data_IF_210365348123
#
_entry.id   IF_210365348123
#
_cell.length_a   1.000
_cell.length_b   1.000
_cell.length_c   1.000
_cell.angle_alpha   90.00
_cell.angle_beta   90.00
_cell.angle_gamma   90.00
#
_symmetry.space_group_name_H-M   'P 1'
#
loop_
_entity.id
_entity.type
_entity.pdbx_description
1 polymer ?
#
# COMPACT_ATOMS: atom_id res chain seq x y z
N UNK A 1 4.59 12.54 -8.80
CA UNK A 1 4.76 11.77 -8.57
C UNK A 1 4.07 11.07 -7.38
N UNK A 2 3.55 10.09 -7.00
CA UNK A 2 2.95 9.64 -5.86
C UNK A 2 3.20 8.82 -5.65
N UNK A 3 3.98 8.30 -4.06
CA UNK A 3 5.32 7.50 -3.21
C UNK A 3 4.59 7.09 -2.15
N UNK A 4 3.54 5.83 -2.53
CA UNK A 4 3.00 4.81 -0.99
C UNK A 4 3.74 4.34 -0.40
N UNK A 5 3.65 5.07 1.08
CA UNK A 5 4.65 4.41 2.20
C UNK A 5 3.87 3.67 3.41
N UNK A 6 4.31 2.58 3.58
CA UNK A 6 3.55 1.33 4.29
C UNK A 6 2.97 2.59 5.91
N UNK A 7 2.54 1.92 6.25
CA UNK A 7 1.42 3.10 7.82
C UNK A 7 1.98 2.96 8.39
N UNK A 8 2.89 3.54 9.66
CA UNK A 8 3.55 3.80 10.19
C UNK A 8 3.17 2.46 11.53
N UNK A 9 3.44 2.21 12.17
CA UNK A 9 2.69 0.96 12.95
C UNK A 9 3.94 1.26 14.17
N UNK A 10 3.13 1.00 15.58
CA UNK A 10 3.57 1.16 16.53
C UNK A 10 4.02 -0.62 17.79
N UNK A 11 3.75 -1.57 16.54
CA UNK A 11 3.63 -2.53 16.62
C UNK A 11 4.55 -3.08 17.28
N UNK A 12 5.57 -3.45 18.05
CA UNK A 12 6.24 -4.20 18.16
C UNK A 12 8.15 -3.76 17.64
N UNK A 13 9.15 -4.64 17.58
CA UNK A 13 10.22 -4.44 17.50
C UNK A 13 11.06 -5.34 16.63
N UNK A 14 10.17 -5.49 15.29
CA UNK A 14 10.45 -6.74 14.82
C UNK A 14 11.20 -6.12 13.45
N UNK A 15 12.05 -6.65 12.88
CA UNK A 15 13.25 -5.60 11.64
C UNK A 15 11.99 -5.58 10.34
N UNK A 16 11.21 -6.27 10.25
CA UNK A 16 10.03 -5.63 9.23
C UNK A 16 9.32 -4.25 9.29
N UNK A 17 8.93 -3.96 10.83
CA UNK A 17 7.99 -2.93 11.35
C UNK A 17 9.09 -1.75 11.39
N UNK A 18 10.81 -1.85 11.89
CA UNK A 18 11.63 -1.02 11.41
C UNK A 18 12.14 -1.02 10.09
N UNK A 19 12.05 -1.53 9.41
CA UNK A 19 12.17 -0.95 7.92
C UNK A 19 10.87 -0.25 7.26
N UNK A 20 9.62 -0.72 7.67
CA UNK A 20 8.38 0.00 7.30
C UNK A 20 8.63 1.47 7.61
N UNK A 21 8.73 1.73 8.58
CA UNK A 21 8.84 3.06 9.63
C UNK A 21 10.65 3.34 9.80
N UNK A 22 11.15 2.77 8.66
CA UNK A 22 12.61 3.44 8.29
C UNK A 22 11.97 4.12 6.64
N UNK A 23 11.41 3.20 6.12
CA UNK A 23 10.98 3.25 4.23
C UNK A 23 9.89 4.72 4.28
N UNK A 24 8.92 4.79 5.65
CA UNK A 24 8.34 5.78 5.66
C UNK A 24 8.29 7.18 6.11
N UNK A 25 9.81 7.19 6.64
CA UNK A 25 10.73 8.32 7.17
C UNK A 25 11.90 8.38 6.09
N UNK A 26 12.61 7.92 4.98
CA UNK A 26 13.24 7.81 4.02
C UNK A 26 12.01 8.76 3.11
N UNK A 27 11.18 8.07 2.82
CA UNK A 27 10.17 8.66 1.79
C UNK A 27 9.93 10.24 2.44
N UNK A 28 10.45 10.48 3.60
CA UNK A 28 9.68 11.95 4.20
C UNK A 28 10.54 12.93 3.81
N UNK A 29 12.03 12.11 3.09
CA UNK A 29 13.25 13.00 2.96
C UNK A 29 13.18 13.66 1.62
N UNK A 30 12.47 12.80 1.06
CA UNK A 30 12.76 13.41 -1.01
C UNK A 30 11.43 13.44 -1.56
N UNK A 31 10.42 14.04 -0.85
CA UNK A 31 9.13 14.03 -1.56
C UNK A 31 8.97 16.29 -1.22
N UNK A 32 8.00 16.53 -2.39
CA UNK A 32 8.13 17.89 -2.24
C UNK A 32 6.33 18.19 -1.54
N UNK A 33 5.51 17.26 -1.21
CA UNK A 33 4.59 17.47 -0.20
C UNK A 33 4.34 15.91 0.18
N UNK A 34 3.47 16.04 1.54
CA UNK A 34 2.54 14.93 1.90
C UNK A 34 1.11 15.17 2.19
N UNK A 35 1.32 14.01 1.79
CA UNK A 35 -0.71 13.94 1.96
C UNK A 35 -0.65 13.13 3.17
N UNK A 36 -1.56 13.59 4.52
CA UNK A 36 -1.32 12.84 5.69
C UNK A 36 -2.71 12.13 6.02
N UNK A 37 -3.44 10.96 5.53
CA UNK A 37 -4.16 10.45 5.77
C UNK A 37 -5.34 10.33 6.90
N UNK A 38 -6.02 10.54 7.39
CA UNK A 38 -6.61 9.80 8.55
C UNK A 38 -7.89 9.75 8.53
N UNK A 39 -8.89 8.73 9.05
CA UNK A 39 -9.76 8.44 9.22
C UNK A 39 -10.34 9.44 9.84
N UNK A 40 -12.01 9.75 9.17
CA UNK A 40 -13.06 10.77 9.51
C UNK A 40 -13.39 9.96 11.30
N UNK A 41 -13.83 11.30 12.50
CA UNK A 41 -14.00 10.67 13.41
C UNK A 41 -13.32 9.54 14.12
N UNK A 42 -12.11 9.46 13.88
CA UNK A 42 -11.63 8.60 14.14
C UNK A 42 -9.85 8.73 14.46
N UNK A 43 -9.15 9.49 15.77
CA UNK A 43 -7.56 9.60 16.19
C UNK A 43 -7.53 8.59 16.78
N UNK A 44 -5.98 8.56 16.39
CA UNK A 44 -5.49 6.83 17.08
C UNK A 44 -3.80 7.90 17.51
N UNK A 45 -3.10 6.64 18.99
CA UNK A 45 -2.04 7.44 18.96
C UNK A 45 -0.87 6.71 17.63
N UNK A 46 -1.14 6.11 16.51
CA UNK A 46 -0.52 5.65 15.56
C UNK A 46 -0.68 7.16 14.43
N UNK A 47 -2.01 7.70 14.38
CA UNK A 47 -2.11 9.29 13.65
C UNK A 47 -1.09 10.31 14.19
N UNK A 48 -1.22 10.22 15.94
CA UNK A 48 -0.23 10.91 16.58
C UNK A 48 0.94 10.93 16.24
N UNK A 49 1.63 9.38 16.19
CA UNK A 49 2.68 9.54 15.72
C UNK A 49 3.49 9.63 14.51
N UNK A 50 2.87 9.60 13.71
CA UNK A 50 2.78 10.26 12.00
C UNK A 50 2.80 11.99 12.29
N UNK A 51 1.91 12.58 12.75
CA UNK A 51 2.04 13.96 13.27
C UNK A 51 3.61 14.10 13.88
N UNK A 52 3.95 13.63 14.54
CA UNK A 52 5.37 13.61 15.34
C UNK A 52 6.04 14.06 14.36
N UNK A 53 6.27 12.68 13.74
CA UNK A 53 7.26 12.68 12.27
C UNK A 53 7.39 13.44 11.46
N UNK A 54 6.05 13.88 10.60
CA UNK A 54 6.10 15.60 9.85
C UNK A 54 6.47 16.68 10.92
N UNK A 55 6.30 16.70 11.77
CA UNK A 55 6.59 17.75 12.73
C UNK A 55 8.04 17.74 12.32
N UNK A 56 8.90 17.26 12.00
CA UNK A 56 10.55 16.98 12.03
C UNK A 56 10.68 17.45 10.63
N UNK A 57 9.96 16.80 9.46
CA UNK A 57 10.62 16.78 8.28
C UNK A 57 10.35 18.12 7.44
N UNK A 58 9.61 19.30 8.10
CA UNK A 58 9.40 20.95 8.01
C UNK A 58 9.44 20.80 6.66
N UNK A 59 8.56 20.33 5.75
CA UNK A 59 7.08 19.87 4.38
C UNK A 59 6.04 20.38 4.64
N UNK A 60 5.33 21.13 3.52
CA UNK A 60 4.06 21.14 3.50
C UNK A 60 3.07 20.20 3.82
N UNK A 61 2.29 20.26 4.10
CA UNK A 61 1.28 18.78 4.46
C UNK A 61 0.02 19.30 4.04
N UNK A 62 -0.76 18.30 3.62
CA UNK A 62 -2.07 18.33 3.17
C UNK A 62 -3.04 17.43 4.50
N UNK A 63 -3.69 17.84 5.09
CA UNK A 63 -4.69 16.68 5.61
C UNK A 63 -5.90 16.35 5.14
N UNK A 64 -5.58 14.73 4.70
CA UNK A 64 -6.82 14.13 4.28
C UNK A 64 -7.75 13.58 5.11
N UNK A 65 -8.92 14.14 5.48
CA UNK A 65 -10.04 13.12 5.96
C UNK A 65 -10.89 12.66 5.51
N UNK A 66 -10.28 11.31 5.21
CA UNK A 66 -11.05 10.25 4.72
C UNK A 66 -12.41 9.57 5.13
N UNK A 67 -13.34 8.92 4.17
CA UNK A 67 -14.15 7.92 4.81
C UNK A 67 -15.53 9.27 5.31
N UNK A 68 -15.68 10.06 5.19
CA UNK A 68 -16.75 11.19 5.57
C UNK A 68 -18.29 10.67 5.48
N UNK A 69 -18.04 9.79 4.26
CA UNK A 69 -19.63 8.80 3.92
C UNK A 69 -19.82 8.00 4.96
N UNK A 70 -18.88 7.65 5.73
CA UNK A 70 -19.45 6.75 6.77
C UNK A 70 -19.21 7.06 8.12
N UNK A 71 -19.73 8.61 8.08
CA UNK A 71 -20.02 9.69 9.50
C UNK A 71 -21.54 9.56 9.29
N UNK A 72 -22.02 9.25 10.32
CA UNK A 72 -23.42 8.73 10.31
C UNK A 72 -23.98 9.99 10.50
N UNK A 73 -23.40 10.80 11.56
CA UNK A 73 -23.43 11.90 11.87
C UNK A 73 -22.95 13.26 11.27
N UNK A 74 -23.15 13.84 10.52
CA UNK A 74 -22.78 14.69 9.95
C UNK A 74 -21.60 16.44 10.92
N UNK A 75 -22.98 16.08 11.80
CA UNK A 75 -23.40 17.18 12.79
C UNK A 75 -21.07 16.95 13.96
N UNK A 76 -21.10 15.84 13.65
CA UNK A 76 -19.45 15.67 14.64
C UNK A 76 -18.60 15.81 13.47
N UNK A 77 -18.47 16.09 12.32
CA UNK A 77 -17.32 15.74 11.14
C UNK A 77 -16.52 17.35 11.13
N UNK A 78 -17.85 17.98 11.54
CA UNK A 78 -16.95 19.89 11.67
C UNK A 78 -16.28 20.29 13.00
N UNK A 79 -16.53 19.43 13.78
CA UNK A 79 -15.82 19.48 15.44
C UNK A 79 -14.82 18.43 15.37
N UNK A 80 -14.53 17.19 14.49
CA UNK A 80 -13.58 16.49 14.73
C UNK A 80 -12.72 17.32 13.63
N UNK A 81 -13.11 17.61 12.36
CA UNK A 81 -11.63 18.22 11.64
C UNK A 81 -11.24 19.54 12.35
N UNK A 82 -12.13 20.55 12.36
CA UNK A 82 -11.70 21.58 13.93
C UNK A 82 -10.64 20.70 14.90
N UNK A 83 -11.26 20.41 15.17
CA UNK A 83 -9.88 19.22 16.36
C UNK A 83 -8.70 18.66 15.74
N UNK A 84 -8.44 18.00 14.78
CA UNK A 84 -7.30 17.24 14.13
C UNK A 84 -6.68 18.89 13.44
N UNK A 85 -6.87 19.65 12.53
CA UNK A 85 -6.69 20.63 11.87
C UNK A 85 -6.15 21.57 12.95
N UNK A 86 -6.00 21.77 14.43
CA UNK A 86 -5.39 22.42 14.94
C UNK A 86 -4.27 21.49 15.98
N UNK A 87 -4.13 20.76 15.32
CA UNK A 87 -3.15 20.14 15.92
C UNK A 87 -1.84 20.50 15.26
N UNK A 88 -1.39 20.65 13.78
CA UNK A 88 -0.78 20.95 13.35
C UNK A 88 -0.75 22.17 12.04
N UNK A 89 0.11 22.82 11.43
CA UNK A 89 0.18 23.77 10.43
C UNK A 89 -0.22 23.61 9.40
N UNK A 90 -1.25 22.37 9.12
CA UNK A 90 -1.53 21.93 7.88
C UNK A 90 -1.89 23.04 6.49
N UNK A 91 -0.91 22.97 5.38
CA UNK A 91 -1.38 23.71 4.08
C UNK A 91 -2.60 24.35 3.50
N UNK A 92 -3.38 22.89 3.89
CA UNK A 92 -4.73 22.52 3.37
C UNK A 92 -5.50 21.36 3.96
N UNK A 93 -6.67 21.47 4.56
CA UNK A 93 -7.57 19.97 4.96
C UNK A 93 -8.77 19.94 3.89
N UNK A 94 -8.69 18.66 3.72
CA UNK A 94 -9.58 17.74 2.81
C UNK A 94 -10.49 16.94 3.29
N UNK A 95 -11.84 16.93 3.67
CA UNK A 95 -12.69 16.00 3.84
C UNK A 95 -12.87 15.30 2.24
N UNK A 96 -12.52 14.17 2.47
CA UNK A 96 -12.72 13.24 1.26
C UNK A 96 -13.77 11.89 1.15
N UNK A 97 -14.23 11.23 0.47
CA UNK A 97 -14.49 9.95 0.52
C UNK A 97 -14.17 9.37 -0.81
N UNK A 98 -12.64 8.41 -0.49
CA UNK A 98 -11.53 7.76 -1.54
C UNK A 98 -12.75 6.90 -2.22
N UNK A 99 -13.96 6.30 -1.67
CA UNK A 99 -14.76 5.25 -2.37
C UNK A 99 -15.91 6.26 -3.21
N UNK A 100 -16.30 7.04 -3.34
CA UNK A 100 -17.24 8.08 -3.81
C UNK A 100 -16.92 8.38 -4.58
N UNK A 101 -15.56 9.15 -4.15
CA UNK A 101 -14.77 10.30 -5.42
C UNK A 101 -15.00 11.94 -4.92
N UNK A 102 -15.85 11.93 -3.64
CA UNK A 102 -16.19 12.69 -3.29
C UNK A 102 -14.73 13.97 -2.68
N UNK A 103 -14.77 15.30 -3.41
CA UNK A 103 -13.40 16.30 -3.19
C UNK A 103 -12.16 15.52 -3.62
N UNK A 104 -12.29 14.46 -4.53
CA UNK A 104 -10.95 13.86 -4.77
C UNK A 104 -10.19 14.51 -5.87
N UNK A 105 -11.06 15.13 -7.05
CA UNK A 105 -10.68 15.79 -7.73
C UNK A 105 -10.14 17.45 -7.31
N UNK A 106 -10.63 17.80 -6.25
CA UNK A 106 -10.66 18.78 -5.67
C UNK A 106 -9.14 19.23 -5.21
N UNK A 107 -8.79 17.91 -4.25
CA UNK A 107 -7.66 17.50 -3.93
C UNK A 107 -6.74 17.68 -4.64
N UNK A 108 -6.91 16.69 -5.48
CA UNK A 108 -5.72 16.56 -6.54
C UNK A 108 -5.51 17.70 -7.39
N UNK A 109 -5.97 18.55 -7.86
CA UNK A 109 -6.19 20.07 -8.64
C UNK A 109 -5.12 20.89 -7.50
N UNK A 110 -5.41 20.84 -6.22
CA UNK A 110 -5.35 21.52 -5.40
C UNK A 110 -3.02 20.70 -5.12
N UNK A 111 -3.28 19.59 -4.90
CA UNK A 111 -2.01 18.84 -4.62
C UNK A 111 -1.00 19.47 -5.87
N UNK A 112 -1.47 19.28 -7.57
CA UNK A 112 -1.15 19.92 -9.04
C UNK A 112 -0.52 21.38 -8.17
N UNK A 113 -0.96 22.28 -8.07
CA UNK A 113 -0.55 23.86 -7.48
C UNK A 113 0.11 23.49 -6.36
N UNK A 114 0.30 23.15 -5.48
CA UNK A 114 1.08 23.08 -4.67
C UNK A 114 2.43 22.64 -5.03
N UNK A 115 2.72 22.06 -5.81
CA UNK A 115 4.18 20.82 -6.60
C UNK A 115 4.67 21.81 -7.40
N UNK A 116 6.18 22.19 -7.15
CA UNK A 116 7.33 22.76 -7.96
C UNK A 116 7.31 22.55 -9.04
N UNK A 117 7.51 23.43 -9.88
CA UNK A 117 7.50 23.72 -11.58
C UNK A 117 8.99 22.80 -11.28
N UNK A 118 9.05 21.76 -12.48
CA UNK A 118 10.29 20.65 -12.53
C UNK A 118 9.45 19.39 -13.99
N UNK A 119 10.97 19.92 -14.31
CA UNK A 119 10.50 18.65 -15.59
C UNK A 119 9.88 17.54 -15.70
N UNK A 120 9.24 16.79 -16.32
CA UNK A 120 8.60 15.50 -15.87
C UNK A 120 9.93 14.71 -15.36
N UNK A 121 9.83 14.02 -14.68
CA UNK A 121 10.76 12.82 -14.51
C UNK A 121 10.64 11.47 -15.19
N UNK A 122 9.73 11.19 -15.64
CA UNK A 122 8.64 10.33 -16.33
C UNK A 122 8.20 10.59 -17.63
N UNK A 123 7.87 10.34 -18.39
CA UNK A 123 7.09 10.39 -20.06
C UNK A 123 6.13 10.37 -19.60
N UNK A 124 5.11 11.02 -20.33
CA UNK A 124 3.57 10.87 -20.21
C UNK A 124 2.95 10.13 -20.56
N UNK A 125 3.51 8.90 -21.10
CA UNK A 125 3.25 7.55 -21.28
C UNK A 125 3.58 6.58 -20.34
N UNK A 126 3.93 7.13 -19.01
CA UNK A 126 4.59 6.10 -18.39
C UNK A 126 3.72 6.25 -17.28
N UNK A 127 2.68 5.29 -16.76
CA UNK A 127 2.00 4.69 -16.21
C UNK A 127 2.71 4.76 -14.77
N UNK A 128 3.57 3.96 -14.87
CA UNK A 128 4.26 3.84 -13.63
C UNK A 128 5.66 3.28 -13.45
N UNK A 129 6.63 3.52 -12.89
CA UNK A 129 7.91 3.07 -12.86
C UNK A 129 8.41 1.80 -12.39
N UNK A 130 7.29 0.60 -11.92
CA UNK A 130 7.08 -0.28 -11.56
C UNK A 130 7.04 -1.02 -12.51
N UNK A 131 7.65 -2.62 -12.74
CA UNK A 131 7.66 -3.58 -13.94
C UNK A 131 6.46 -4.15 -14.00
N UNK A 132 6.10 -5.50 -15.24
CA UNK A 132 4.80 -6.03 -14.95
C UNK A 132 5.08 -6.84 -13.80
N UNK A 133 6.48 -7.34 -13.77
CA UNK A 133 6.52 -8.50 -12.52
C UNK A 133 6.03 -7.49 -10.92
N UNK A 134 6.12 -6.60 -10.71
CA UNK A 134 5.30 -5.95 -10.03
C UNK A 134 4.12 -5.93 -9.68
N UNK A 135 3.11 -5.33 -10.55
CA UNK A 135 1.87 -5.52 -10.98
C UNK A 135 1.26 -7.05 -10.65
N UNK A 136 2.66 -8.24 -11.03
CA UNK A 136 1.55 -9.34 -10.95
C UNK A 136 1.69 -9.81 -9.52
N UNK A 137 2.57 -9.08 -9.32
CA UNK A 137 2.46 -9.52 -7.24
C UNK A 137 1.45 -8.85 -6.59
N UNK A 138 1.37 -7.51 -6.91
CA UNK A 138 0.40 -6.40 -5.99
C UNK A 138 -0.50 -7.14 -6.23
N UNK A 139 -1.28 -7.97 -7.47
CA UNK A 139 -2.79 -8.54 -7.52
C UNK A 139 -2.55 -9.79 -6.64
N UNK A 140 -1.86 -10.74 -6.79
CA UNK A 140 -1.91 -11.56 -5.77
C UNK A 140 -2.03 -11.27 -4.20
N UNK A 141 -1.09 -10.20 -3.98
CA UNK A 141 -0.89 -9.91 -2.65
C UNK A 141 -2.26 -9.40 -2.10
N UNK A 142 -3.23 -8.35 -2.99
CA UNK A 142 -4.10 -7.85 -2.78
C UNK A 142 -5.33 -8.84 -2.53
N UNK A 143 -5.33 -9.69 -3.13
CA UNK A 143 -6.01 -10.42 -3.50
C UNK A 143 -6.07 -11.60 -1.91
N UNK A 144 -4.88 -11.78 -1.24
CA UNK A 144 -4.71 -13.03 -0.26
C UNK A 144 -5.10 -12.33 1.01
N UNK A 145 -4.64 -10.45 0.97
CA UNK A 145 -5.02 -9.56 1.50
C UNK A 145 -6.38 -9.63 2.10
N UNK A 146 -7.45 -9.27 0.94
CA UNK A 146 -8.62 -9.36 1.38
C UNK A 146 -9.22 -10.28 1.59
N UNK A 147 -8.94 -11.57 1.35
CA UNK A 147 -9.23 -13.22 2.09
C UNK A 147 -9.00 -13.33 3.28
N UNK A 148 -7.59 -13.00 4.07
CA UNK A 148 -7.10 -13.17 5.23
C UNK A 148 -7.30 -12.46 6.36
N UNK A 149 -8.23 -11.42 6.06
CA UNK A 149 -8.67 -10.38 6.31
C UNK A 149 -8.28 -9.63 8.25
N UNK A 150 -7.32 -10.79 9.03
CA UNK A 150 -7.48 -10.29 10.53
C UNK A 150 -6.32 -11.49 10.76
N UNK A 151 -6.01 -12.18 9.98
CA UNK A 151 -4.21 -12.93 10.85
C UNK A 151 -2.94 -12.92 10.56
N UNK A 152 -2.69 -12.49 8.99
CA UNK A 152 -1.44 -13.03 8.13
C UNK A 152 -1.02 -11.69 7.33
N UNK A 153 -1.33 -10.48 7.36
CA UNK A 153 -1.32 -9.32 6.59
C UNK A 153 0.53 -8.92 6.33
N UNK A 154 0.71 -9.25 8.23
CA UNK A 154 2.16 -9.01 8.09
C UNK A 154 3.21 -10.38 7.75
N UNK A 155 3.03 -11.32 7.87
CA UNK A 155 3.96 -12.28 7.64
C UNK A 155 3.89 -12.73 6.52
N UNK A 156 3.67 -12.36 5.12
CA UNK A 156 3.33 -12.75 3.84
C UNK A 156 3.87 -11.80 2.81
N UNK A 157 4.46 -12.10 2.22
CA UNK A 157 4.97 -11.62 0.93
C UNK A 157 4.97 -12.35 -0.79
N UNK A 158 5.01 -12.06 -1.84
CA UNK A 158 4.70 -12.24 -2.85
C UNK A 158 6.18 -11.97 -3.80
N UNK A 159 6.23 -13.37 -4.56
CA UNK A 159 7.52 -12.82 -4.93
C UNK A 159 7.32 -13.79 -6.12
N UNK A 160 7.85 -13.27 -7.85
CA UNK A 160 7.67 -13.54 -8.97
C UNK A 160 8.76 -13.95 -9.32
N UNK A 161 9.11 -15.26 -9.50
CA UNK A 161 10.11 -16.06 -9.93
C UNK A 161 9.85 -16.36 -11.46
N UNK A 162 8.93 -16.23 -12.07
CA UNK A 162 9.04 -16.34 -13.63
C UNK A 162 8.35 -15.46 -14.04
N UNK A 163 7.90 -14.50 -15.00
CA UNK A 163 7.26 -13.80 -15.49
C UNK A 163 7.94 -13.69 -17.16
N UNK A 164 7.31 -14.83 -18.05
CA UNK A 164 7.66 -14.99 -19.37
C UNK A 164 6.65 -14.69 -20.41
N UNK A 165 7.04 -13.61 -21.71
CA UNK A 165 6.10 -13.56 -22.61
C UNK A 165 5.60 -14.94 -23.68
N UNK A 166 4.64 -15.10 -23.73
CA UNK A 166 4.49 -16.54 -24.75
C UNK A 166 3.51 -15.94 -25.97
N UNK A 167 3.23 -16.12 -27.27
CA UNK A 167 2.70 -16.05 -28.01
C UNK A 167 0.92 -15.77 -27.75
N UNK A 168 0.57 -14.36 -27.11
CA UNK A 168 -0.85 -14.04 -26.62
C UNK A 168 -0.75 -14.45 -25.39
N UNK A 169 -0.02 -15.01 -24.35
CA UNK A 169 -0.19 -15.76 -23.52
C UNK A 169 1.19 -15.15 -22.30
N UNK A 170 0.90 -14.71 -21.26
CA UNK A 170 1.44 -14.22 -20.05
C UNK A 170 2.21 -15.51 -19.10
N UNK A 171 2.78 -16.31 -19.28
CA UNK A 171 3.12 -17.11 -18.10
C UNK A 171 3.73 -16.92 -16.71
N UNK A 172 3.28 -16.66 -15.75
CA UNK A 172 3.58 -16.17 -14.46
C UNK A 172 3.68 -17.36 -13.43
N UNK A 173 4.59 -17.35 -12.95
CA UNK A 173 5.18 -18.12 -12.10
C UNK A 173 5.34 -17.47 -10.53
N UNK A 174 4.14 -17.39 -9.33
CA UNK A 174 4.93 -16.73 -8.15
C UNK A 174 4.86 -17.68 -6.60
N UNK A 175 5.89 -16.94 -5.77
CA UNK A 175 5.66 -17.72 -4.33
C UNK A 175 5.44 -16.60 -3.75
N UNK A 176 4.05 -17.19 -2.94
CA UNK A 176 3.84 -16.83 -1.30
C UNK A 176 4.48 -17.54 -0.34
N UNK A 177 5.80 -16.37 0.56
CA UNK A 177 6.22 -16.86 1.49
C UNK A 177 5.46 -16.66 2.69
N UNK A 178 5.45 -17.36 3.67
CA UNK A 178 5.03 -17.21 4.99
C UNK A 178 6.08 -17.69 5.99
N UNK A 179 5.39 -17.33 7.39
CA UNK A 179 6.44 -17.58 8.29
C UNK A 179 6.18 -18.91 8.97
N UNK A 180 4.85 -19.22 8.82
CA UNK A 180 4.50 -20.64 9.96
C UNK A 180 3.79 -21.02 9.03
N UNK A 181 4.13 -22.71 9.09
CA UNK A 181 2.72 -23.64 8.84
C UNK A 181 1.55 -23.62 8.54
N UNK A 182 1.23 -23.09 10.04
CA UNK A 182 -0.20 -22.65 9.91
C UNK A 182 -0.73 -21.83 9.32
N UNK A 183 0.02 -20.43 8.92
CA UNK A 183 -0.54 -19.61 7.76
C UNK A 183 -0.32 -19.91 6.59
N UNK A 184 0.68 -21.17 5.82
CA UNK A 184 0.66 -21.68 4.88
C UNK A 184 -0.99 -22.42 4.42
N UNK A 185 -1.51 -23.29 5.50
CA UNK A 185 -2.49 -23.94 5.73
C UNK A 185 -4.12 -23.28 5.44
N UNK A 186 -3.69 -21.59 6.32
CA UNK A 186 -4.73 -21.42 6.20
C UNK A 186 -4.78 -20.28 4.77
N UNK A 187 -3.50 -19.73 3.86
CA UNK A 187 -3.54 -19.53 2.46
C UNK A 187 -3.97 -20.72 1.35
N UNK A 188 -3.58 -21.78 1.56
CA UNK A 188 -3.91 -23.05 0.85
C UNK A 188 -5.52 -22.87 1.11
N UNK A 189 -5.80 -23.49 1.88
CA UNK A 189 -7.03 -23.48 3.01
C UNK A 189 -8.13 -25.31 2.90
N UNK A 190 -8.82 -25.04 2.96
CA UNK A 190 -9.10 -26.64 2.76
C UNK A 190 -9.15 -27.18 1.36
N UNK A 191 -8.28 -28.20 1.12
CA UNK A 191 -8.02 -28.58 -0.24
C UNK A 191 -7.69 -28.04 -0.99
N UNK A 192 -7.10 -27.07 -0.96
CA UNK A 192 -6.28 -25.72 -2.00
C UNK A 192 -7.69 -25.00 -2.08
N UNK A 193 -8.85 -24.86 -1.57
CA UNK A 193 -10.23 -24.10 -2.06
C UNK A 193 -9.58 -22.68 -2.29
N UNK A 194 -8.60 -22.58 -1.03
CA UNK A 194 -8.41 -20.63 -1.04
C UNK A 194 -7.34 -20.27 -2.04
N UNK A 195 -6.36 -20.49 -2.03
CA UNK A 195 -5.28 -20.52 -2.88
C UNK A 195 -5.87 -20.49 -4.25
N UNK A 196 -6.85 -21.41 -4.97
CA UNK A 196 -7.42 -21.68 -6.13
C UNK A 196 -8.40 -20.17 -6.47
N UNK A 197 -9.13 -19.99 -5.29
CA UNK A 197 -9.79 -18.63 -5.39
C UNK A 197 -8.88 -17.67 -5.25
N UNK A 198 -8.09 -17.32 -5.07
CA UNK A 198 -6.92 -16.20 -5.04
C UNK A 198 -6.40 -16.23 -6.28
N UNK A 199 -5.59 -17.37 -6.71
CA UNK A 199 -5.18 -17.48 -8.48
C UNK A 199 -6.08 -16.81 -9.10
N UNK A 200 -7.29 -17.35 -9.38
CA UNK A 200 -8.30 -17.28 -10.09
C UNK A 200 -8.84 -15.79 -10.18
N UNK A 201 -9.08 -14.98 -9.38
CA UNK A 201 -9.42 -13.30 -8.97
C UNK A 201 -8.02 -12.71 -9.30
N UNK A 202 -7.01 -12.97 -8.57
CA UNK A 202 -5.58 -12.64 -9.32
C UNK A 202 -5.58 -12.69 -10.98
N UNK A 203 -5.36 -13.78 -11.73
CA UNK A 203 -5.59 -13.96 -12.93
C UNK A 203 -6.55 -13.13 -13.82
N UNK A 204 -7.92 -12.93 -13.25
CA UNK A 204 -8.68 -11.66 -13.65
C UNK A 204 -8.61 -10.75 -14.16
N UNK A 205 -7.80 -10.05 -13.21
CA UNK A 205 -7.02 -8.85 -12.71
C UNK A 205 -6.06 -8.61 -13.73
N UNK A 206 -5.28 -9.47 -14.01
CA UNK A 206 -4.00 -9.23 -14.40
C UNK A 206 -4.37 -9.62 -16.11
N UNK A 207 -5.72 -10.19 -16.46
CA UNK A 207 -5.92 -9.82 -17.40
C UNK A 207 -6.53 -8.89 -18.30
N UNK A 208 -7.67 -8.33 -17.52
CA UNK A 208 -7.79 -7.06 -17.63
C UNK A 208 -6.87 -5.91 -17.76
N UNK A 209 -5.35 -6.04 -16.97
CA UNK A 209 -4.90 -5.12 -17.16
C UNK A 209 -3.72 -5.34 -17.98
N UNK A 210 -3.52 -6.63 -18.40
CA UNK A 210 -2.40 -6.50 -19.56
C UNK A 210 -2.68 -6.70 -20.64
N UNK A 211 -4.31 -6.68 -20.98
CA UNK A 211 -4.86 -6.71 -21.71
C UNK A 211 -4.60 -8.27 -23.26
N UNK A 212 -4.11 -9.45 -22.02
CA UNK A 212 -3.65 -10.55 -22.62
C UNK A 212 -3.94 -11.75 -21.80
N UNK A 213 -3.93 -12.92 -22.09
CA UNK A 213 -4.06 -14.14 -21.59
C UNK A 213 -3.19 -14.52 -20.31
N UNK A 214 -4.06 -14.67 -19.36
CA UNK A 214 -2.49 -15.14 -18.27
C UNK A 214 -2.44 -16.75 -17.84
N UNK A 215 -1.39 -17.14 -17.61
CA UNK A 215 -1.24 -18.46 -17.09
C UNK A 215 -0.61 -18.08 -15.85
N UNK A 216 -1.62 -18.36 -14.35
CA UNK A 216 -0.60 -17.74 -13.13
C UNK A 216 -0.54 -19.00 -12.28
N UNK A 217 0.66 -19.46 -11.98
CA UNK A 217 1.00 -20.61 -11.17
C UNK A 217 1.15 -20.13 -9.42
N UNK A 218 0.66 -20.36 -8.50
CA UNK A 218 1.23 -20.42 -7.14
C UNK A 218 1.42 -21.59 -6.31
N UNK A 219 2.76 -21.02 -5.68
CA UNK A 219 3.11 -21.79 -4.42
C UNK A 219 3.18 -20.97 -3.11
N UNK A 220 2.64 -21.64 -2.38
CA UNK A 220 2.96 -21.65 -0.90
C UNK A 220 4.25 -21.84 -0.21
N UNK A 221 5.07 -21.35 -0.16
CA UNK A 221 6.25 -21.78 0.70
C UNK A 221 6.75 -21.53 2.37
N UNK A 222 7.24 -22.09 3.02
CA UNK A 222 7.31 -21.43 4.33
C UNK A 222 9.11 -21.22 4.92
N UNK A 223 9.32 -19.81 4.92
CA UNK A 223 10.46 -19.59 5.44
C UNK A 223 10.76 -19.01 7.00
N UNK A 224 10.98 -19.35 7.63
CA UNK A 224 10.76 -18.96 9.35
C UNK A 224 12.02 -17.62 9.33
N UNK A 225 11.44 -16.84 9.81
CA UNK A 225 11.78 -15.62 10.56
C UNK A 225 12.54 -14.67 9.14
N UNK A 226 11.69 -14.53 7.68
CA UNK A 226 12.07 -14.21 6.78
C UNK A 226 12.09 -12.53 6.67
N UNK A 227 11.13 -12.30 7.79
CA UNK A 227 10.44 -10.92 8.09
C UNK A 227 11.73 -10.11 8.72
N UNK A 228 12.08 -11.06 9.74
CA UNK A 228 13.71 -10.61 10.42
C UNK A 228 15.32 -10.86 10.18
N UNK A 229 14.97 -11.43 8.68
CA UNK A 229 16.13 -11.25 7.54
C UNK A 229 16.70 -10.41 6.61
N UNK A 230 17.68 -9.56 6.91
CA UNK A 230 17.68 -8.31 6.06
C UNK A 230 17.72 -8.79 4.17
N UNK A 231 18.71 -9.84 4.29
CA UNK A 231 18.69 -10.50 2.99
C UNK A 231 17.83 -10.99 2.10
N UNK A 232 17.17 -11.81 3.16
CA UNK A 232 15.53 -11.97 2.52
C UNK A 232 14.67 -10.53 2.01
N UNK A 233 14.71 -9.42 3.01
CA UNK A 233 13.85 -8.20 2.60
C UNK A 233 14.32 -7.72 1.54
N UNK A 234 15.41 -7.30 1.67
CA UNK A 234 16.20 -6.80 0.04
C UNK A 234 15.77 -7.77 -1.30
N UNK A 235 16.13 -9.00 -1.27
CA UNK A 235 15.70 -10.12 -2.27
C UNK A 235 14.17 -10.07 -2.61
N UNK A 236 13.50 -9.91 -1.98
CA UNK A 236 11.49 -9.15 -1.81
C UNK A 236 11.33 -8.05 -1.82
N UNK A 237 12.39 -7.22 -2.27
CA UNK A 237 11.99 -6.16 -2.89
C UNK A 237 11.73 -4.51 -1.89
N UNK A 238 12.38 -5.52 -0.37
CA UNK A 238 12.34 -4.35 0.64
C UNK A 238 13.48 -4.07 1.18
N UNK A 239 14.33 -3.84 0.23
CA UNK A 239 15.46 -2.94 0.63
C UNK A 239 16.32 -1.73 -0.34
N UNK A 240 16.89 -1.01 0.16
CA UNK A 240 17.70 0.15 -0.65
C UNK A 240 18.44 -0.31 -1.72
N UNK A 241 17.88 0.56 -3.08
CA UNK A 241 19.19 0.15 -4.03
C UNK A 241 20.30 1.25 -3.95
#
# INVERSE_FOLDING_TARGET
VYVDTPGIHQRGDQPMNRYLNRTARTALADVDLVLFLVEALKWTQEDEAVLQALQRAKLPVVLVVNKVDRARDKNRLLPFIAEVSSRFPFTDVFPVSARQGDNVAELETKVLALLPENANFFPEDQLSDRSERFFAAEFIREQLIRRTAREIPYALTVEIEQFQEEEGLYRIAAIVWVEREGQKNIVIGRKGAALKEVATRAREEMERFFGTRVFLQIWVKVKKSWSSDESALIRLGYGEK
#
